data_IF_645333370165
#
_entry.id   IF_645333370165
#
_cell.length_a   1.000
_cell.length_b   1.000
_cell.length_c   1.000
_cell.angle_alpha   90.00
_cell.angle_beta   90.00
_cell.angle_gamma   90.00
#
_symmetry.space_group_name_H-M   'P 1'
#
loop_
_entity.id
_entity.type
_entity.pdbx_description
1 polymer ?
#
# COMPACT_ATOMS: atom_id res chain seq x y z
N UNK A 1 27.23 9.93 7.76
CA UNK A 1 28.12 9.53 8.76
C UNK A 1 28.81 7.92 8.15
N UNK A 2 30.20 8.04 8.22
CA UNK A 2 30.64 6.37 8.13
C UNK A 2 30.68 5.66 9.78
N UNK A 3 29.26 4.49 9.32
CA UNK A 3 29.94 3.96 10.58
C UNK A 3 31.08 2.90 11.06
N UNK A 4 31.96 2.91 11.60
CA UNK A 4 33.09 1.98 11.75
C UNK A 4 32.74 0.67 11.48
N UNK A 5 33.53 -0.01 10.89
CA UNK A 5 33.27 -1.56 11.01
C UNK A 5 33.35 -2.09 12.81
N UNK A 6 34.05 -1.57 13.72
CA UNK A 6 33.65 -1.38 15.16
C UNK A 6 32.47 -1.49 15.58
N UNK A 7 32.19 -0.48 14.72
CA UNK A 7 30.52 -0.05 15.78
C UNK A 7 29.17 -1.41 14.51
N UNK A 8 29.44 -1.32 14.12
CA UNK A 8 28.48 -2.58 13.42
C UNK A 8 28.73 -3.65 13.98
N UNK A 9 29.80 -4.63 14.55
CA UNK A 9 29.99 -5.24 15.57
C UNK A 9 29.97 -5.26 16.75
N UNK A 10 29.60 -3.84 17.50
CA UNK A 10 29.25 -3.53 18.77
C UNK A 10 27.17 -3.50 18.43
N UNK A 11 27.00 -3.04 17.38
CA UNK A 11 25.14 -3.65 17.13
C UNK A 11 24.85 -4.62 16.87
N UNK A 12 25.57 -6.13 16.22
CA UNK A 12 25.16 -6.88 16.07
C UNK A 12 25.15 -7.83 17.52
N UNK A 13 26.07 -7.34 18.76
CA UNK A 13 26.34 -7.99 19.53
C UNK A 13 24.67 -8.02 20.59
N UNK A 14 24.03 -6.63 20.25
CA UNK A 14 22.76 -6.17 20.81
C UNK A 14 21.63 -7.04 20.05
N UNK A 15 21.75 -7.69 19.39
CA UNK A 15 20.59 -8.80 18.34
C UNK A 15 20.15 -9.87 19.35
N UNK A 16 18.93 -10.42 19.64
CA UNK A 16 18.85 -11.62 20.07
C UNK A 16 18.08 -12.35 18.84
N UNK A 17 18.73 -13.22 18.65
CA UNK A 17 18.60 -13.98 17.16
C UNK A 17 17.73 -15.28 17.65
N UNK A 18 16.64 -15.22 19.08
CA UNK A 18 16.05 -16.18 19.67
C UNK A 18 14.80 -15.84 19.97
N UNK A 19 14.62 -14.54 19.82
CA UNK A 19 12.68 -13.96 20.12
C UNK A 19 12.75 -13.06 18.61
N UNK A 20 11.40 -12.76 18.81
CA UNK A 20 11.09 -11.20 17.68
C UNK A 20 10.76 -10.41 18.52
N UNK A 21 10.77 -8.75 18.01
CA UNK A 21 10.39 -7.74 18.74
C UNK A 21 8.91 -7.42 17.76
N UNK A 22 8.49 -7.03 18.53
CA UNK A 22 6.78 -6.58 17.91
C UNK A 22 6.53 -5.47 18.23
N UNK A 23 6.28 -4.20 17.34
CA UNK A 23 5.51 -2.86 17.87
C UNK A 23 4.77 -2.67 16.59
N UNK A 24 3.82 -1.43 17.28
CA UNK A 24 2.75 -1.30 16.87
C UNK A 24 2.81 0.75 16.45
N UNK A 25 2.44 0.52 15.68
CA UNK A 25 2.24 2.55 15.02
C UNK A 25 1.30 2.95 16.44
N UNK A 26 2.18 4.54 16.47
CA UNK A 26 1.44 5.44 17.77
C UNK A 26 0.06 5.82 17.25
N UNK A 27 0.16 5.47 15.97
CA UNK A 27 -1.33 6.51 15.13
C UNK A 27 -2.37 5.36 15.00
N UNK A 28 -2.22 4.39 15.88
CA UNK A 28 -2.69 3.12 15.90
C UNK A 28 -3.65 2.95 17.51
N UNK A 29 -2.26 2.93 18.35
CA UNK A 29 -2.90 2.95 19.50
C UNK A 29 -3.56 3.32 20.76
N UNK A 30 -3.29 5.37 19.56
CA UNK A 30 -4.40 6.41 21.12
C UNK A 30 -3.89 6.34 22.32
N UNK A 31 -3.53 5.54 22.72
CA UNK A 31 -2.73 4.89 24.31
C UNK A 31 -1.47 4.54 24.22
N UNK A 32 -0.99 4.43 25.74
CA UNK A 32 0.31 4.14 25.47
C UNK A 32 0.54 2.76 25.19
N UNK A 33 1.28 2.12 25.38
CA UNK A 33 1.68 0.39 24.27
C UNK A 33 1.59 -0.36 25.49
N UNK A 34 1.32 -0.21 26.67
CA UNK A 34 0.95 -1.07 28.34
C UNK A 34 -0.58 -1.73 28.35
N UNK A 35 -1.48 -1.23 27.08
CA UNK A 35 -2.82 -1.62 27.24
C UNK A 35 -3.44 -1.28 25.45
N UNK A 36 -2.96 -1.94 24.72
CA UNK A 36 -3.84 -1.98 23.90
C UNK A 36 -5.45 -2.34 24.08
N UNK A 37 -6.73 -1.26 23.80
CA UNK A 37 -7.68 -1.31 24.27
C UNK A 37 -8.49 -1.84 22.51
N UNK A 38 -7.68 -2.19 21.84
CA UNK A 38 -8.14 -2.65 20.51
C UNK A 38 -7.84 -3.93 20.16
N UNK A 39 -8.90 -5.06 20.82
CA UNK A 39 -8.84 -6.00 20.99
C UNK A 39 -8.59 -6.88 19.82
N UNK A 40 -8.47 -5.83 18.40
CA UNK A 40 -7.65 -6.54 16.96
C UNK A 40 -6.23 -6.94 16.88
N UNK A 41 -5.73 -5.76 17.93
CA UNK A 41 -4.45 -5.65 17.93
C UNK A 41 -3.70 -7.14 18.68
N UNK A 42 -4.94 -7.43 19.64
CA UNK A 42 -4.39 -8.32 20.84
C UNK A 42 -4.17 -9.73 19.95
N UNK A 43 -5.52 -9.68 19.07
CA UNK A 43 -5.46 -10.69 18.40
C UNK A 43 -4.48 -11.41 17.36
N UNK A 44 -3.85 -9.95 16.85
CA UNK A 44 -3.19 -10.03 15.48
C UNK A 44 -1.88 -10.37 16.26
N UNK A 45 -1.29 -10.03 17.50
CA UNK A 45 -0.46 -10.07 18.43
C UNK A 45 -0.35 -11.86 19.05
N UNK A 46 -1.36 -12.21 19.44
CA UNK A 46 -1.36 -13.62 19.43
C UNK A 46 -1.52 -14.73 18.58
N UNK A 47 -1.61 -14.73 17.17
CA UNK A 47 -1.44 -15.56 15.92
C UNK A 47 0.01 -15.11 15.52
N UNK A 48 0.32 -14.29 15.00
CA UNK A 48 1.96 -13.70 14.80
C UNK A 48 2.22 -14.20 15.68
N UNK A 49 2.35 -14.62 16.99
CA UNK A 49 3.10 -15.09 17.98
C UNK A 49 3.48 -16.75 17.78
N UNK A 50 2.45 -17.08 16.88
CA UNK A 50 2.74 -18.57 16.79
C UNK A 50 3.66 -19.20 15.66
N UNK A 51 3.70 -17.90 14.63
CA UNK A 51 4.84 -17.90 13.80
C UNK A 51 6.34 -17.99 14.24
N UNK A 52 6.60 -16.91 15.41
CA UNK A 52 7.89 -16.78 15.57
C UNK A 52 9.03 -17.69 15.91
N UNK A 53 8.33 -18.84 16.68
CA UNK A 53 9.09 -20.21 16.43
C UNK A 53 9.84 -20.78 15.03
N UNK A 54 9.12 -20.50 13.95
CA UNK A 54 9.18 -20.87 12.69
C UNK A 54 10.06 -19.79 12.41
N UNK A 55 10.01 -18.25 12.66
CA UNK A 55 10.64 -17.41 12.13
C UNK A 55 11.95 -17.36 12.78
N UNK A 56 12.11 -17.82 13.78
CA UNK A 56 13.71 -18.29 14.77
C UNK A 56 14.09 -19.12 13.96
N UNK A 57 13.72 -20.75 13.43
CA UNK A 57 14.29 -21.80 12.73
C UNK A 57 14.86 -21.13 11.29
N UNK A 58 14.37 -20.57 10.58
CA UNK A 58 14.38 -20.18 9.01
C UNK A 58 15.36 -19.04 9.74
N UNK A 59 15.50 -18.00 10.43
CA UNK A 59 16.75 -16.89 10.55
C UNK A 59 18.07 -17.71 10.89
N UNK A 60 18.18 -18.93 11.44
CA UNK A 60 19.03 -19.84 12.10
C UNK A 60 19.25 -20.44 10.70
N UNK A 61 18.50 -21.13 9.77
CA UNK A 61 18.85 -21.83 8.60
C UNK A 61 19.49 -21.04 7.39
N UNK A 62 19.01 -19.71 7.33
CA UNK A 62 19.78 -18.90 6.99
C UNK A 62 20.45 -17.91 6.83
N UNK A 63 21.35 -18.17 8.60
CA UNK A 63 22.29 -17.86 8.86
C UNK A 63 23.91 -18.88 8.63
N UNK A 64 23.64 -20.17 8.27
CA UNK A 64 24.21 -21.33 8.10
C UNK A 64 24.19 -21.23 6.20
N UNK A 65 23.36 -21.23 5.84
CA UNK A 65 23.10 -21.08 4.23
C UNK A 65 24.20 -20.05 4.12
N UNK A 66 23.72 -18.49 4.36
CA UNK A 66 24.86 -17.90 4.02
C UNK A 66 25.96 -17.61 4.53
N UNK A 67 26.31 -18.01 5.84
CA UNK A 67 28.00 -18.17 6.17
C UNK A 67 29.03 -18.61 5.04
N UNK A 68 28.64 -19.20 4.59
CA UNK A 68 29.53 -19.42 3.12
C UNK A 68 30.01 -19.12 2.39
N UNK A 69 29.51 -17.58 2.14
CA UNK A 69 29.66 -16.50 1.20
C UNK A 69 30.05 -15.12 2.37
N UNK A 70 30.65 -15.34 3.31
CA UNK A 70 30.47 -13.95 4.44
C UNK A 70 29.69 -12.91 4.42
N UNK A 71 28.30 -13.96 4.56
CA UNK A 71 26.74 -12.22 4.02
C UNK A 71 26.37 -12.77 5.31
N UNK A 72 25.92 -11.95 6.23
CA UNK A 72 24.77 -12.15 7.22
C UNK A 72 23.78 -12.19 6.51
N UNK A 73 22.41 -12.93 7.85
CA UNK A 73 20.85 -12.67 7.48
C UNK A 73 20.51 -11.25 7.80
N UNK A 74 20.19 -10.26 7.01
CA UNK A 74 18.91 -9.97 7.17
C UNK A 74 17.74 -10.07 8.23
N UNK A 75 17.08 -8.84 8.03
CA UNK A 75 16.09 -9.23 9.19
C UNK A 75 14.73 -10.03 8.42
N UNK A 76 14.23 -11.18 8.95
CA UNK A 76 12.52 -11.53 9.10
C UNK A 76 11.64 -10.82 9.12
N UNK A 77 10.70 -10.39 8.55
CA UNK A 77 9.83 -9.59 9.76
C UNK A 77 8.15 -9.87 9.34
N UNK A 78 7.34 -9.51 9.67
CA UNK A 78 5.87 -9.97 9.44
C UNK A 78 5.03 -8.68 9.49
N UNK A 79 4.47 -7.69 8.78
CA UNK A 79 3.54 -7.09 9.18
C UNK A 79 2.11 -6.97 8.91
N UNK A 80 1.12 -6.73 10.34
CA UNK A 80 -0.06 -7.02 9.69
C UNK A 80 -1.27 -6.62 9.11
N UNK A 81 -2.22 -6.64 8.49
CA UNK A 81 -2.88 -5.49 7.91
C UNK A 81 -3.71 -4.23 8.86
N UNK A 82 -3.50 -4.49 10.07
CA UNK A 82 -4.03 -3.76 11.33
C UNK A 82 -2.28 -2.95 11.31
N UNK A 83 -1.15 -3.15 11.14
CA UNK A 83 -0.18 -2.38 11.14
C UNK A 83 0.76 -2.97 12.53
N UNK A 84 0.13 -4.22 13.05
CA UNK A 84 1.13 -4.55 14.02
C UNK A 84 2.53 -5.58 13.22
N UNK A 85 3.89 -5.01 13.53
CA UNK A 85 5.11 -5.24 12.86
C UNK A 85 6.10 -5.99 13.90
N UNK A 86 6.22 -7.28 13.62
CA UNK A 86 6.66 -8.60 13.76
C UNK A 86 8.53 -8.61 13.13
N UNK A 87 9.20 -8.49 14.04
CA UNK A 87 10.90 -8.92 13.27
C UNK A 87 11.82 -9.75 14.00
N UNK A 88 12.58 -10.44 13.57
CA UNK A 88 13.74 -10.78 13.81
C UNK A 88 14.85 -10.92 13.13
N UNK A 89 16.16 -10.89 13.81
CA UNK A 89 16.55 -11.01 14.93
C UNK A 89 15.58 -9.72 16.26
N UNK A 90 15.44 -9.96 16.87
CA UNK A 90 15.35 -8.66 18.10
C UNK A 90 16.11 -7.87 18.16
N UNK A 91 15.92 -6.40 18.16
CA UNK A 91 16.83 -5.29 18.25
C UNK A 91 16.60 -4.79 19.65
N UNK A 92 16.90 -4.65 20.73
CA UNK A 92 16.97 -3.71 21.98
C UNK A 92 17.10 -2.33 21.12
N UNK A 93 16.16 -1.22 21.03
CA UNK A 93 16.19 0.00 20.84
C UNK A 93 15.42 0.31 22.22
N UNK A 94 16.58 2.25 22.50
CA UNK A 94 16.18 2.48 23.42
C UNK A 94 14.41 3.96 23.00
N UNK A 95 14.64 4.20 21.88
CA UNK A 95 12.82 4.71 21.15
C UNK A 95 12.75 3.93 19.78
N UNK A 96 11.16 3.69 20.26
CA UNK A 96 10.45 2.93 19.07
C UNK A 96 10.39 4.18 18.39
N UNK A 97 10.66 4.07 17.20
CA UNK A 97 10.12 5.45 16.18
C UNK A 97 8.94 4.77 15.51
N UNK A 98 7.80 6.01 15.19
CA UNK A 98 6.93 5.41 14.86
C UNK A 98 6.36 4.76 13.08
N UNK A 99 7.15 3.44 12.84
CA UNK A 99 6.69 2.41 11.78
C UNK A 99 5.74 2.05 12.09
N UNK A 100 5.07 2.39 10.78
CA UNK A 100 3.84 1.58 10.40
C UNK A 100 4.15 0.66 8.60
N UNK A 101 4.28 -0.54 8.95
CA UNK A 101 4.51 -1.48 7.71
C UNK A 101 3.92 -1.20 6.64
N UNK A 102 2.38 -1.15 6.42
CA UNK A 102 1.53 -0.51 5.54
C UNK A 102 1.74 0.44 4.52
N UNK A 103 3.04 1.18 5.05
CA UNK A 103 3.44 2.33 4.64
C UNK A 103 4.42 1.91 3.45
N UNK A 104 5.20 0.93 3.24
CA UNK A 104 6.18 0.23 3.33
C UNK A 104 6.25 -0.14 1.55
N UNK A 105 7.16 0.08 0.81
CA UNK A 105 6.97 -0.30 -0.74
C UNK A 105 6.84 -2.09 -0.43
N UNK A 106 7.55 -2.87 0.54
CA UNK A 106 7.31 -4.49 0.21
C UNK A 106 5.94 -4.44 0.76
N UNK A 107 5.34 -4.33 1.64
CA UNK A 107 4.46 -4.25 2.20
C UNK A 107 2.95 -4.48 1.34
N UNK A 108 3.09 -3.13 0.48
CA UNK A 108 2.13 -2.42 -0.68
C UNK A 108 2.46 -3.61 -1.84
N UNK A 109 3.64 -3.93 -2.44
CA UNK A 109 3.57 -4.71 -3.64
C UNK A 109 3.73 -5.96 -3.24
N UNK A 110 3.62 -6.41 -2.32
CA UNK A 110 3.14 -7.68 -1.63
C UNK A 110 1.74 -7.98 -1.47
N UNK A 111 1.18 -6.96 -0.56
CA UNK A 111 -0.21 -7.13 -0.62
C UNK A 111 -1.28 -6.91 -1.60
N UNK A 112 -0.39 -5.99 -3.05
CA UNK A 112 -1.83 -5.73 -4.08
C UNK A 112 -1.29 -6.12 -4.78
N UNK A 113 0.40 -6.52 -5.86
CA UNK A 113 0.91 -7.18 -6.68
C UNK A 113 1.21 -5.88 -7.60
N UNK A 114 1.72 -6.62 -9.15
CA UNK A 114 1.82 -5.38 -9.40
C UNK A 114 0.53 -4.58 -10.26
N UNK A 115 0.39 -3.46 -10.64
CA UNK A 115 -0.49 -2.30 -10.78
C UNK A 115 -0.17 -1.75 -11.82
N UNK A 116 -1.06 -0.90 -12.14
CA UNK A 116 -1.02 0.33 -13.15
C UNK A 116 -2.31 1.74 -12.51
N UNK A 117 -1.72 2.29 -11.71
CA UNK A 117 -2.07 3.09 -11.28
C UNK A 117 -2.04 4.76 -11.76
N UNK A 118 -3.13 5.22 -11.71
CA UNK A 118 -3.37 6.79 -11.95
C UNK A 118 -3.46 7.78 -10.70
N UNK A 119 -2.66 8.94 -9.82
CA UNK A 119 -3.33 9.65 -9.84
C UNK A 119 -3.98 10.83 -10.11
N UNK A 120 -5.06 11.09 -9.63
CA UNK A 120 -5.95 12.12 -9.81
C UNK A 120 -5.95 13.52 -8.71
N UNK A 121 -5.52 14.33 -8.91
CA UNK A 121 -5.07 15.87 -8.45
C UNK A 121 -5.83 16.90 -8.06
N UNK A 122 -6.77 17.13 -7.56
CA UNK A 122 -7.37 18.39 -7.71
C UNK A 122 -6.55 19.27 -7.41
N UNK A 123 -6.45 20.35 -8.14
CA UNK A 123 -5.55 21.78 -7.65
C UNK A 123 -6.66 22.76 -8.07
N UNK A 124 -8.01 22.54 -7.71
CA UNK A 124 -8.50 24.03 -7.82
C UNK A 124 -8.45 24.82 -7.39
N UNK A 125 -9.14 26.06 -6.89
CA UNK A 125 -8.88 27.04 -5.86
C UNK A 125 -9.11 26.56 -4.54
N UNK A 126 -10.15 25.80 -4.38
CA UNK A 126 -11.06 25.63 -3.70
C UNK A 126 -10.04 24.45 -2.48
N UNK A 127 -8.99 24.03 -3.17
CA UNK A 127 -7.63 23.20 -2.77
C UNK A 127 -6.88 23.99 -1.77
N UNK A 128 -7.22 25.70 -1.85
CA UNK A 128 -6.18 26.54 -1.20
C UNK A 128 -5.91 26.64 0.67
N UNK A 129 -7.88 26.28 0.81
CA UNK A 129 -8.41 26.52 2.06
C UNK A 129 -7.99 25.62 3.00
N UNK A 130 -7.75 25.65 4.15
CA UNK A 130 -7.79 24.36 5.21
C UNK A 130 -6.45 23.18 5.00
N UNK A 131 -5.70 23.93 4.01
CA UNK A 131 -4.26 22.61 4.06
C UNK A 131 -4.52 21.63 3.04
N UNK A 132 -5.81 21.85 2.54
CA UNK A 132 -6.32 20.36 1.60
C UNK A 132 -4.75 20.24 0.48
N UNK A 133 -4.41 20.84 -0.57
CA UNK A 133 -3.49 21.15 -0.96
C UNK A 133 -2.44 20.19 -0.41
N UNK A 134 -1.46 20.72 0.70
CA UNK A 134 -0.73 20.14 1.12
C UNK A 134 -1.14 18.58 1.77
N UNK A 135 -2.17 18.34 1.79
CA UNK A 135 -2.90 16.95 2.48
C UNK A 135 -2.80 16.11 1.14
N UNK A 136 -3.51 17.34 0.25
CA UNK A 136 -3.61 15.85 -1.21
C UNK A 136 -2.06 15.45 -2.03
N UNK A 137 -1.19 16.63 -1.50
CA UNK A 137 0.30 16.63 -2.03
C UNK A 137 0.76 15.41 -0.98
N UNK A 138 0.96 15.38 -0.13
CA UNK A 138 1.72 14.23 0.96
C UNK A 138 1.05 13.19 0.91
N UNK A 139 -0.03 12.98 0.39
CA UNK A 139 -1.26 11.64 0.04
C UNK A 139 -0.25 11.10 -1.32
N UNK A 140 -0.18 11.86 -2.31
CA UNK A 140 -0.32 11.58 -3.59
C UNK A 140 1.52 10.94 -3.52
N UNK A 141 2.18 12.00 -2.81
CA UNK A 141 3.70 11.51 -2.18
C UNK A 141 4.27 9.94 -1.67
N UNK A 142 2.61 9.69 -0.66
CA UNK A 142 3.08 8.47 0.06
C UNK A 142 2.60 7.28 -0.97
N UNK A 143 1.74 7.82 -1.81
CA UNK A 143 0.95 6.32 -2.60
C UNK A 143 2.40 6.73 -3.99
N UNK A 144 3.09 7.37 -4.21
CA UNK A 144 4.35 7.67 -5.02
C UNK A 144 5.37 6.52 -4.79
N UNK A 145 5.89 6.90 -3.02
CA UNK A 145 6.42 6.37 -2.51
C UNK A 145 6.73 4.69 -2.05
N UNK A 146 5.39 3.59 -1.92
CA UNK A 146 5.15 2.72 -1.98
C UNK A 146 4.91 2.03 -3.37
N UNK A 147 4.94 2.52 -4.36
CA UNK A 147 5.32 1.71 -5.34
C UNK A 147 6.58 1.22 -5.76
N UNK A 148 6.34 0.02 -6.12
CA UNK A 148 8.05 -0.72 -7.04
C UNK A 148 8.30 -0.44 -8.49
N UNK A 149 9.09 -1.22 -8.87
CA UNK A 149 9.98 -1.65 -10.12
C UNK A 149 8.27 -2.37 -10.86
N UNK A 150 7.93 -3.19 -10.08
CA UNK A 150 6.67 -4.06 -10.86
C UNK A 150 5.38 -2.86 -11.41
N UNK A 151 5.17 -2.40 -10.94
CA UNK A 151 4.23 -0.84 -11.20
C UNK A 151 4.42 -0.17 -11.83
N UNK A 152 3.16 0.34 -12.54
CA UNK A 152 3.43 1.74 -13.49
C UNK A 152 2.16 2.72 -12.63
N UNK A 153 2.79 4.24 -13.02
CA UNK A 153 1.89 4.82 -12.69
C UNK A 153 2.39 6.56 -13.24
N UNK A 154 0.88 7.44 -13.13
CA UNK A 154 0.76 8.28 -14.04
C UNK A 154 0.31 9.35 -12.48
N UNK A 155 0.57 10.64 -12.69
CA UNK A 155 -0.64 11.70 -11.87
C UNK A 155 -0.54 12.46 -12.84
N UNK A 156 -1.80 12.93 -12.74
CA UNK A 156 -2.35 13.90 -13.57
C UNK A 156 -2.99 15.07 -12.15
N UNK A 157 -3.17 16.29 -12.64
CA UNK A 157 -3.20 17.32 -12.07
C UNK A 157 -4.63 18.26 -12.59
N UNK A 158 -5.18 17.96 -12.15
CA UNK A 158 -6.43 19.04 -12.68
C UNK A 158 -7.22 20.26 -12.31
N UNK A 159 -7.95 21.48 -12.98
CA UNK A 159 -8.59 22.48 -12.58
C UNK A 159 -9.80 22.78 -13.34
N UNK A 160 -10.02 23.77 -14.08
CA UNK A 160 -10.34 23.73 -15.39
C UNK A 160 -9.99 22.88 -16.52
N UNK A 161 -8.83 22.68 -16.51
CA UNK A 161 -8.05 21.42 -17.52
C UNK A 161 -7.29 20.65 -16.95
N UNK A 162 -6.95 19.37 -17.43
CA UNK A 162 -6.30 18.40 -16.90
C UNK A 162 -4.76 17.96 -17.52
N UNK A 163 -3.99 17.77 -16.70
CA UNK A 163 -2.49 17.61 -17.83
C UNK A 163 -1.87 16.27 -16.78
N UNK A 164 -0.79 15.42 -17.59
CA UNK A 164 0.14 14.81 -17.05
C UNK A 164 0.93 15.61 -16.04
N UNK A 165 1.24 15.02 -15.20
CA UNK A 165 2.46 15.97 -14.47
C UNK A 165 3.82 15.44 -14.32
N UNK A 166 4.65 16.25 -14.73
CA UNK A 166 6.42 15.58 -14.88
C UNK A 166 6.29 15.56 -16.41
N UNK A 167 6.03 16.24 -17.10
CA UNK A 167 5.74 16.12 -18.88
C UNK A 167 5.83 14.85 -19.62
N UNK A 168 5.43 13.61 -18.90
CA UNK A 168 5.58 12.18 -19.70
C UNK A 168 4.06 12.25 -20.37
N UNK A 169 3.99 11.01 -21.52
CA UNK A 169 2.83 10.74 -22.38
C UNK A 169 1.94 10.13 -21.97
N UNK A 170 1.96 9.12 -20.44
CA UNK A 170 1.52 8.03 -20.26
C UNK A 170 1.98 7.35 -19.07
N UNK A 171 1.36 6.42 -18.32
CA UNK A 171 1.99 5.88 -17.29
C UNK A 171 3.91 5.40 -17.49
N UNK A 172 4.23 5.69 -16.83
CA UNK A 172 6.07 5.13 -16.60
C UNK A 172 6.05 4.19 -15.30
N UNK A 173 7.09 3.50 -15.02
CA UNK A 173 7.65 2.09 -14.64
C UNK A 173 7.83 3.20 -12.89
N UNK A 174 7.48 2.59 -12.20
CA UNK A 174 7.71 3.18 -11.12
C UNK A 174 9.17 3.26 -9.98
N UNK A 175 10.37 3.19 -10.84
CA UNK A 175 11.87 3.08 -10.25
C UNK A 175 11.99 3.99 -9.65
N UNK A 176 12.98 4.06 -8.59
CA UNK A 176 13.15 4.88 -8.07
C UNK A 176 13.54 6.60 -8.83
N UNK A 177 14.18 6.49 -9.98
CA UNK A 177 14.37 7.98 -10.75
C UNK A 177 13.18 8.82 -11.14
N UNK A 178 12.09 7.56 -11.54
CA UNK A 178 11.06 8.54 -12.17
C UNK A 178 10.02 8.75 -10.55
N UNK A 179 10.25 8.01 -9.57
CA UNK A 179 9.36 8.39 -8.46
C UNK A 179 9.42 9.91 -8.03
N UNK A 180 10.81 10.02 -7.88
CA UNK A 180 11.94 11.12 -7.29
C UNK A 180 11.97 12.54 -8.15
N UNK A 181 11.14 12.35 -9.52
CA UNK A 181 11.13 12.93 -10.21
C UNK A 181 9.53 13.48 -10.19
N UNK A 182 8.82 12.58 -9.99
CA UNK A 182 7.58 13.07 -9.62
C UNK A 182 7.01 13.42 -8.80
N UNK A 183 7.46 12.97 -7.55
CA UNK A 183 7.54 13.85 -6.00
C UNK A 183 8.10 15.22 -6.20
N UNK A 184 8.81 15.91 -7.05
CA UNK A 184 9.61 17.19 -6.79
C UNK A 184 8.29 17.80 -7.89
N UNK A 185 7.88 17.33 -8.80
CA UNK A 185 6.96 17.77 -9.47
C UNK A 185 5.66 18.13 -9.15
N UNK A 186 5.05 16.85 -7.77
CA UNK A 186 4.49 16.88 -6.84
C UNK A 186 3.80 18.39 -6.28
N UNK A 187 5.61 18.50 -5.62
CA UNK A 187 5.69 19.41 -4.28
C UNK A 187 5.24 20.99 -5.30
N UNK A 188 5.52 21.23 -6.04
CA UNK A 188 5.64 22.13 -7.33
C UNK A 188 4.15 22.46 -8.00
N UNK A 189 3.20 21.75 -7.25
CA UNK A 189 1.71 21.94 -7.89
C UNK A 189 1.49 22.95 -6.71
N UNK A 190 0.31 24.25 -7.45
CA UNK A 190 -0.57 24.98 -6.44
C UNK A 190 -2.09 25.51 -7.06
N UNK A 191 -2.55 25.24 -5.98
CA UNK A 191 -4.10 25.88 -6.10
C UNK A 191 -4.63 26.92 -7.25
N UNK A 192 -5.40 26.59 -8.08
CA UNK A 192 -5.98 27.39 -9.36
C UNK A 192 -7.68 26.74 -9.97
N UNK A 193 -7.59 27.91 -10.36
CA UNK A 193 -9.03 27.56 -11.81
C UNK A 193 -10.15 27.29 -11.18
N UNK A 194 -10.79 26.58 -11.90
CA UNK A 194 -12.62 25.81 -11.43
C UNK A 194 -12.19 24.26 -11.34
N UNK A 195 -13.37 23.50 -11.35
CA UNK A 195 -13.29 22.23 -10.57
C UNK A 195 -14.18 21.39 -11.83
N UNK A 196 -13.08 20.44 -12.83
CA UNK A 196 -14.11 19.79 -13.71
C UNK A 196 -12.86 18.41 -13.68
N UNK A 197 -13.99 17.57 -13.12
CA UNK A 197 -13.81 16.36 -12.97
C UNK A 197 -13.99 15.90 -14.53
N UNK A 198 -15.18 16.23 -15.02
CA UNK A 198 -15.10 15.38 -16.63
C UNK A 198 -13.30 15.61 -17.61
N UNK A 199 -12.54 16.41 -17.71
CA UNK A 199 -11.64 16.50 -18.19
C UNK A 199 -10.35 16.10 -17.77
N UNK A 200 -11.02 15.32 -16.25
CA UNK A 200 -9.36 14.84 -15.54
C UNK A 200 -9.68 13.69 -15.46
N UNK A 201 -11.13 12.80 -15.65
CA UNK A 201 -11.20 11.61 -15.62
C UNK A 201 -11.09 10.68 -17.19
N UNK A 202 -11.56 11.88 -17.70
CA UNK A 202 -11.38 11.56 -19.24
C UNK A 202 -9.50 11.44 -19.67
N UNK A 203 -9.17 11.88 -18.79
CA UNK A 203 -7.04 12.12 -19.25
C UNK A 203 -6.54 11.07 -18.76
N UNK A 204 -7.04 10.71 -17.20
CA UNK A 204 -7.11 9.47 -16.85
C UNK A 204 -7.26 8.19 -17.38
N UNK A 205 -8.19 7.92 -18.07
CA UNK A 205 -8.73 6.74 -18.97
C UNK A 205 -7.54 6.90 -20.68
N UNK A 206 -7.29 7.62 -20.90
CA UNK A 206 -6.22 8.04 -22.55
C UNK A 206 -4.93 7.73 -21.92
N UNK A 207 -4.82 8.71 -20.38
CA UNK A 207 -3.44 7.72 -20.26
C UNK A 207 -3.44 6.81 -19.76
N UNK A 208 -4.26 5.57 -19.76
CA UNK A 208 -4.78 4.00 -19.51
C UNK A 208 -4.60 3.57 -21.01
N UNK A 209 -5.33 3.37 -21.43
CA UNK A 209 -5.90 3.36 -23.54
C UNK A 209 -4.21 3.35 -23.72
N UNK A 210 -3.51 4.84 -23.90
CA UNK A 210 -2.67 4.84 -24.55
C UNK A 210 -1.33 4.08 -24.42
N UNK A 211 -1.28 3.48 -22.78
CA UNK A 211 -0.24 2.53 -21.81
C UNK A 211 -0.25 1.42 -22.42
N UNK A 212 -1.68 0.78 -22.04
CA UNK A 212 -1.98 -0.76 -22.70
C UNK A 212 -2.27 -0.75 -24.07
N UNK A 213 -2.67 -0.17 -24.76
CA UNK A 213 -1.99 -0.32 -26.26
C UNK A 213 -1.13 -0.25 -26.75
N UNK A 214 -0.03 0.20 -25.70
CA UNK A 214 1.24 0.22 -26.22
C UNK A 214 2.32 -1.01 -25.50
N UNK A 215 1.47 -2.05 -24.91
CA UNK A 215 2.36 -3.02 -24.68
C UNK A 215 2.83 -2.50 -23.06
N UNK A 216 3.15 -1.35 -22.60
CA UNK A 216 3.22 -0.65 -21.65
C UNK A 216 2.98 -0.67 -20.51
N UNK A 217 2.67 -1.86 -19.53
CA UNK A 217 1.63 -2.39 -18.50
C UNK A 217 2.23 -3.06 -17.78
N UNK A 218 1.60 -3.21 -16.15
CA UNK A 218 2.24 -3.77 -15.19
C UNK A 218 1.12 -5.85 -15.78
N UNK A 219 0.74 -5.41 -16.04
CA UNK A 219 -0.09 -6.68 -16.77
C UNK A 219 -1.10 -7.17 -15.48
N UNK A 220 -1.39 -6.64 -14.30
CA UNK A 220 -2.43 -6.83 -13.66
C UNK A 220 -3.11 -6.04 -12.89
N UNK A 221 -3.25 -5.26 -11.98
CA UNK A 221 -4.07 -4.49 -11.23
C UNK A 221 -4.60 -3.27 -11.95
N UNK A 222 -5.68 -2.53 -12.24
CA UNK A 222 -5.44 -1.08 -12.35
C UNK A 222 -6.58 -0.30 -11.58
N UNK A 223 -5.83 0.78 -11.04
CA UNK A 223 -6.38 1.88 -10.03
C UNK A 223 -6.14 3.13 -10.70
N UNK A 224 -7.81 4.01 -10.09
CA UNK A 224 -7.49 5.32 -10.34
C UNK A 224 -8.28 5.71 -9.02
N UNK A 225 -6.56 6.33 -8.40
CA UNK A 225 -7.01 7.20 -7.52
C UNK A 225 -7.48 8.78 -7.29
N UNK A 226 -8.92 9.05 -7.32
CA UNK A 226 -9.38 10.54 -7.47
C UNK A 226 -9.30 11.19 -5.86
N UNK A 227 -8.58 12.28 -5.89
CA UNK A 227 -8.75 13.13 -4.77
C UNK A 227 -8.87 14.53 -5.14
N UNK A 228 -10.32 14.97 -4.02
CA UNK A 228 -10.60 16.28 -4.68
C UNK A 228 -11.49 16.84 -3.39
N UNK A 229 -11.91 18.10 -2.96
CA UNK A 229 -12.79 18.75 -2.04
C UNK A 229 -13.75 18.15 -2.44
N UNK A 230 -14.57 17.74 -3.69
CA UNK A 230 -15.27 17.01 -4.03
C UNK A 230 -16.76 18.13 -5.07
N UNK A 231 -16.52 19.50 -5.81
CA UNK A 231 -17.49 20.01 -5.74
C UNK A 231 -16.86 20.47 -6.82
N UNK A 232 -17.95 19.99 -8.11
CA UNK A 232 -18.14 20.79 -9.57
C UNK A 232 -17.94 21.81 -9.57
N UNK A 233 -17.30 22.52 -10.74
CA UNK A 233 -17.40 23.72 -10.76
C UNK A 233 -18.94 23.70 -11.93
N UNK A 234 -19.77 24.74 -11.86
CA UNK A 234 -21.33 24.35 -12.93
C UNK A 234 -20.73 25.75 -13.81
N UNK A 235 -20.71 25.53 -14.87
CA UNK A 235 -20.79 26.42 -15.99
C UNK A 235 -20.91 25.86 -17.41
N UNK A 236 -21.55 26.76 -18.63
CA UNK A 236 -22.16 26.33 -19.43
C UNK A 236 -21.08 24.98 -20.71
N UNK A 237 -19.85 25.05 -19.93
CA UNK A 237 -18.88 24.45 -20.78
C UNK A 237 -18.31 23.39 -19.56
N UNK A 238 -18.70 22.71 -18.51
CA UNK A 238 -18.01 22.07 -17.94
C UNK A 238 -19.13 20.88 -17.59
N UNK A 239 -18.80 19.53 -17.85
CA UNK A 239 -20.06 18.47 -17.85
C UNK A 239 -20.74 18.61 -16.44
N UNK A 240 -21.62 18.13 -15.81
CA UNK A 240 -22.46 17.92 -14.90
C UNK A 240 -22.06 16.47 -14.27
N UNK A 241 -22.82 16.18 -13.11
CA UNK A 241 -22.69 14.54 -12.84
C UNK A 241 -22.86 13.60 -13.20
N UNK A 242 -24.21 13.90 -13.97
CA UNK A 242 -24.17 12.52 -14.96
C UNK A 242 -23.77 12.32 -16.08
N UNK A 243 -23.32 13.73 -16.63
CA UNK A 243 -21.63 13.06 -17.16
C UNK A 243 -20.67 12.82 -17.05
N UNK A 244 -20.24 13.14 -16.19
CA UNK A 244 -19.22 12.12 -15.38
C UNK A 244 -19.52 10.94 -15.19
N UNK A 245 -20.43 10.52 -14.30
CA UNK A 245 -20.90 9.12 -14.12
C UNK A 245 -21.00 7.99 -15.32
N UNK A 246 -21.69 8.79 -16.41
CA UNK A 246 -21.78 8.67 -17.69
C UNK A 246 -20.34 7.74 -18.45
N UNK A 247 -19.62 9.13 -18.78
CA UNK A 247 -18.07 8.72 -19.21
C UNK A 247 -17.31 7.57 -18.45
N UNK A 248 -17.38 8.04 -16.79
CA UNK A 248 -17.04 6.38 -15.79
C UNK A 248 -17.09 5.16 -16.12
N UNK A 249 -18.26 5.35 -16.46
CA UNK A 249 -19.31 3.76 -16.69
C UNK A 249 -18.23 2.98 -18.11
N UNK A 250 -18.79 4.10 -19.39
CA UNK A 250 -18.37 3.64 -20.47
C UNK A 250 -17.11 3.22 -20.78
N UNK A 251 -16.08 4.33 -20.35
CA UNK A 251 -14.87 3.89 -20.39
C UNK A 251 -14.02 2.78 -19.86
N UNK A 252 -14.76 2.71 -18.38
CA UNK A 252 -14.63 1.50 -17.25
C UNK A 252 -14.99 -0.11 -18.28
N UNK A 253 -16.29 0.01 -19.10
CA UNK A 253 -16.51 -0.96 -19.22
C UNK A 253 -15.51 -1.42 -21.12
N UNK A 254 -15.46 -0.29 -21.40
CA UNK A 254 -14.37 0.09 -22.78
C UNK A 254 -12.94 -0.96 -22.52
N UNK A 255 -12.61 -0.25 -21.74
CA UNK A 255 -11.34 -0.91 -20.93
C UNK A 255 -11.22 -2.21 -20.24
N UNK A 256 -12.52 -3.33 -20.10
CA UNK A 256 -12.62 -4.39 -19.61
C UNK A 256 -13.32 -4.96 -20.82
N UNK A 257 -13.87 -4.49 -22.05
CA UNK A 257 -14.25 -4.91 -22.79
C UNK A 257 -12.80 -5.66 -23.88
N UNK A 258 -12.01 -4.20 -23.82
CA UNK A 258 -10.97 -4.54 -24.89
C UNK A 258 -9.97 -5.06 -24.43
N UNK A 259 -9.41 -5.13 -22.96
CA UNK A 259 -8.08 -5.45 -22.79
C UNK A 259 -8.32 -6.25 -21.56
N UNK A 260 -9.40 -7.08 -20.92
CA UNK A 260 -9.90 -8.06 -20.18
C UNK A 260 -9.70 -7.74 -18.77
N UNK A 261 -9.37 -6.15 -18.33
CA UNK A 261 -8.85 -5.06 -17.12
C UNK A 261 -10.13 -4.47 -17.12
N UNK A 262 -10.70 -4.60 -15.25
CA UNK A 262 -11.74 -3.97 -14.59
C UNK A 262 -10.54 -3.24 -14.15
N UNK A 263 -11.32 -1.86 -14.34
CA UNK A 263 -10.15 -0.49 -13.72
C UNK A 263 -11.38 -0.12 -12.45
N UNK A 264 -10.41 -0.37 -11.49
CA UNK A 264 -11.53 0.56 -9.63
C UNK A 264 -10.64 1.91 -9.45
N UNK A 265 -11.81 2.59 -9.56
CA UNK A 265 -11.76 3.83 -8.89
C UNK A 265 -12.05 4.11 -7.53
N UNK A 266 -11.10 4.43 -7.23
CA UNK A 266 -11.26 4.55 -5.94
C UNK A 266 -10.85 6.47 -5.44
N UNK A 267 -12.21 7.18 -4.60
CA UNK A 267 -12.39 8.64 -4.83
C UNK A 267 -11.83 8.94 -2.97
N UNK A 268 -11.38 10.18 -3.09
CA UNK A 268 -10.84 10.56 -1.27
C UNK A 268 -11.62 11.83 -1.32
N UNK A 269 -12.50 12.35 -1.12
CA UNK A 269 -13.27 13.41 -0.38
C UNK A 269 -12.12 14.34 0.63
N UNK A 270 -11.85 15.47 0.26
CA UNK A 270 -11.14 15.76 1.25
C UNK A 270 -11.69 17.11 1.58
N UNK A 271 -11.35 17.18 3.19
CA UNK A 271 -12.62 18.14 4.22
C UNK A 271 -13.72 17.39 4.46
N UNK A 272 -13.98 17.86 5.85
CA UNK A 272 -15.54 17.60 6.80
C UNK A 272 -16.65 18.12 5.82
N UNK A 273 -16.44 19.63 5.22
CA UNK A 273 -17.37 19.90 4.28
C UNK A 273 -17.33 19.76 3.14
N UNK A 274 -16.81 18.41 2.15
CA UNK A 274 -16.46 18.23 1.12
C UNK A 274 -17.87 17.69 0.65
N UNK A 275 -18.39 18.01 -0.43
CA UNK A 275 -19.90 17.35 -1.26
C UNK A 275 -19.17 15.87 -1.83
N UNK A 276 -19.57 14.93 -1.08
CA UNK A 276 -19.24 13.77 -1.72
C UNK A 276 -20.17 12.76 -2.39
N UNK A 277 -21.43 13.93 -3.30
CA UNK A 277 -22.38 12.80 -3.68
C UNK A 277 -21.51 12.25 -4.85
N UNK A 278 -21.30 13.05 -5.69
CA UNK A 278 -20.44 13.13 -6.80
C UNK A 278 -19.11 11.64 -6.68
N UNK A 279 -18.19 11.73 -6.22
CA UNK A 279 -17.47 11.17 -5.52
C UNK A 279 -18.08 9.79 -5.21
N UNK A 280 -18.66 9.07 -4.06
CA UNK A 280 -19.28 8.06 -3.66
C UNK A 280 -20.02 7.56 -5.00
N UNK A 281 -20.47 8.32 -5.78
CA UNK A 281 -21.19 7.68 -6.59
C UNK A 281 -20.39 7.18 -8.22
N UNK A 282 -19.15 7.71 -8.29
CA UNK A 282 -17.87 7.39 -9.19
C UNK A 282 -17.60 6.05 -8.42
N UNK A 283 -17.24 5.86 -7.36
CA UNK A 283 -16.70 4.72 -6.86
C UNK A 283 -17.35 3.64 -6.65
N UNK A 284 -19.07 3.87 -6.32
CA UNK A 284 -19.49 2.73 -6.07
C UNK A 284 -20.30 2.24 -7.70
N UNK A 285 -20.34 2.88 -8.82
CA UNK A 285 -20.61 2.77 -10.14
C UNK A 285 -19.55 1.67 -10.75
N UNK A 286 -18.62 1.62 -10.27
CA UNK A 286 -16.87 0.65 -10.32
C UNK A 286 -16.63 -0.44 -9.51
N UNK A 287 -17.44 -0.25 -8.76
CA UNK A 287 -17.08 -1.51 -7.54
C UNK A 287 -15.79 -0.49 -6.49
N UNK A 288 -15.33 0.66 -6.45
CA UNK A 288 -14.58 1.12 -5.77
C UNK A 288 -15.04 1.23 -4.22
N UNK A 289 -13.57 1.98 -3.92
CA UNK A 289 -13.92 2.96 -2.46
C UNK A 289 -14.01 4.10 -2.79
N UNK A 290 -15.06 4.44 -1.57
CA UNK A 290 -15.59 6.22 -1.51
C UNK A 290 -14.68 6.15 0.14
N UNK A 291 -13.76 7.05 0.15
CA UNK A 291 -13.39 7.31 1.57
C UNK A 291 -13.95 9.08 1.93
N UNK A 292 -14.04 9.79 2.81
CA UNK A 292 -13.83 10.72 3.61
C UNK A 292 -12.72 11.08 4.02
N UNK A 293 -11.97 11.97 3.53
CA UNK A 293 -10.54 12.10 4.67
C UNK A 293 -10.97 13.13 5.40
N UNK A 294 -10.81 13.59 6.60
CA UNK A 294 -10.92 14.55 7.29
C UNK A 294 -9.79 15.42 7.28
N UNK A 295 -9.40 16.89 7.73
CA UNK A 295 -8.49 17.55 7.57
C UNK A 295 -7.01 17.15 8.36
N UNK A 296 -7.01 15.95 9.31
CA UNK A 296 -6.09 15.59 9.66
C UNK A 296 -5.21 14.40 8.38
N UNK A 297 -3.76 14.85 8.54
CA UNK A 297 -2.74 13.92 7.77
C UNK A 297 -3.01 12.53 8.68
N UNK A 298 -3.16 11.97 9.46
CA UNK A 298 -3.52 11.02 10.12
C UNK A 298 -4.28 9.69 9.57
N UNK A 299 -5.69 10.45 8.85
CA UNK A 299 -6.92 10.51 8.55
C UNK A 299 -6.69 10.10 6.69
N UNK A 300 -5.58 10.18 6.57
CA UNK A 300 -5.61 9.63 4.88
C UNK A 300 -5.02 8.90 4.31
N UNK A 301 -3.99 8.92 5.32
CA UNK A 301 -2.80 7.77 5.26
C UNK A 301 -3.69 6.41 5.58
N UNK A 302 -4.41 6.47 6.73
CA UNK A 302 -5.84 4.81 7.19
C UNK A 302 -6.38 4.89 5.82
N UNK A 303 -7.48 5.62 4.96
CA UNK A 303 -8.05 5.71 3.56
C UNK A 303 -6.82 4.95 2.70
N UNK A 304 -6.00 6.03 2.67
CA UNK A 304 -4.76 4.85 1.53
C UNK A 304 -4.69 3.86 1.62
N UNK A 305 -4.76 3.10 2.91
CA UNK A 305 -4.17 1.79 3.01
C UNK A 305 -5.35 1.22 2.62
N UNK A 306 -6.74 1.43 2.30
CA UNK A 306 -8.12 0.49 1.37
C UNK A 306 -8.01 0.28 0.11
N UNK A 307 -7.19 0.68 -0.68
CA UNK A 307 -6.82 0.50 -2.01
C UNK A 307 -5.87 -1.16 -2.54
N UNK A 308 -5.18 -1.46 -0.83
CA UNK A 308 -4.09 -2.94 -1.42
C UNK A 308 -5.33 -3.32 -0.43
N UNK A 309 -6.50 -3.45 0.19
CA UNK A 309 -7.43 -4.10 1.08
C UNK A 309 -7.75 -4.94 -0.60
N UNK A 310 -8.12 -4.02 -1.07
CA UNK A 310 -8.84 -4.74 -2.42
C UNK A 310 -8.33 -5.40 -3.06
N UNK A 311 -7.05 -4.88 -3.28
CA UNK A 311 -6.12 -5.89 -4.35
C UNK A 311 -5.63 -7.18 -3.93
N UNK A 312 -5.49 -7.20 -2.60
CA UNK A 312 -5.34 -8.24 -1.52
C UNK A 312 -6.05 -9.71 -1.61
N UNK A 313 -7.33 -9.23 -1.71
CA UNK A 313 -8.68 -10.01 -1.88
C UNK A 313 -8.19 -10.61 -3.06
N UNK A 314 -8.26 -10.25 -4.05
CA UNK A 314 -8.33 -10.83 -5.62
C UNK A 314 -7.05 -11.70 -5.48
N UNK A 315 -5.46 -11.40 -5.15
CA UNK A 315 -4.08 -12.64 -4.95
C UNK A 315 -4.57 -13.56 -4.17
N UNK A 316 -5.65 -13.24 -3.19
CA UNK A 316 -6.00 -14.61 -2.19
C UNK A 316 -6.47 -15.18 -2.92
N UNK A 317 -7.68 -14.82 -3.69
CA UNK A 317 -8.50 -16.26 -4.68
C UNK A 317 -7.82 -16.95 -5.78
N UNK A 318 -6.88 -15.93 -6.38
CA UNK A 318 -5.74 -16.42 -7.48
C UNK A 318 -4.78 -17.74 -6.90
N UNK A 319 -4.54 -18.38 -7.90
CA UNK A 319 -3.58 -19.42 -7.51
C UNK A 319 -1.58 -18.29 -7.70
N UNK A 320 -1.51 -18.23 -6.99
CA UNK A 320 -0.63 -17.14 -6.68
C UNK A 320 0.51 -17.85 -5.12
N UNK A 321 0.42 -18.82 -5.26
CA UNK A 321 1.04 -19.51 -4.26
C UNK A 321 2.77 -19.21 -4.17
N UNK A 322 3.11 -19.21 -5.85
CA UNK A 322 4.30 -18.99 -5.92
C UNK A 322 4.90 -17.41 -5.82
N UNK A 323 4.02 -16.34 -5.91
CA UNK A 323 3.95 -15.08 -5.90
C UNK A 323 5.30 -14.32 -5.12
N UNK A 324 5.88 -13.62 -5.50
CA UNK A 324 6.80 -12.86 -4.66
C UNK A 324 6.99 -11.59 -4.99
N UNK A 325 7.11 -10.20 -4.01
CA UNK A 325 7.26 -8.99 -4.55
C UNK A 325 9.16 -8.49 -4.41
N UNK A 326 9.47 -8.08 -5.24
CA UNK A 326 10.53 -7.84 -4.70
C UNK A 326 10.55 -6.10 -4.73
N UNK A 327 11.32 -5.36 -4.10
CA UNK A 327 11.53 -3.74 -4.13
C UNK A 327 12.69 -3.32 -5.02
N UNK A 328 12.75 -2.33 -5.25
CA UNK A 328 14.06 -1.78 -5.85
C UNK A 328 15.25 -1.85 -4.91
N UNK A 329 16.64 -2.03 -5.36
CA UNK A 329 17.71 -1.83 -4.24
C UNK A 329 17.35 -0.79 -3.89
N UNK A 330 17.68 -0.36 -2.49
CA UNK A 330 17.68 0.59 -1.86
C UNK A 330 18.79 0.78 -0.65
N UNK A 331 19.38 2.04 -0.04
CA UNK A 331 20.26 1.68 1.14
C UNK A 331 19.93 1.77 2.06
N UNK A 332 20.20 0.44 3.10
CA UNK A 332 19.67 0.16 4.50
C UNK A 332 19.90 1.57 5.22
N UNK A 333 18.64 1.76 6.08
CA UNK A 333 18.95 3.08 7.06
C UNK A 333 19.66 2.59 8.35
N UNK A 334 20.07 1.22 9.01
CA UNK A 334 20.52 1.19 9.61
C UNK A 334 22.28 1.07 9.54
N UNK A 335 22.23 -0.12 8.21
CA UNK A 335 23.51 -0.43 8.07
C UNK A 335 24.09 0.68 6.58
N UNK A 336 23.83 1.03 6.03
CA UNK A 336 23.77 2.17 4.82
C UNK A 336 24.48 1.29 3.81
N UNK A 337 24.34 0.24 3.84
CA UNK A 337 24.71 -1.18 2.51
C UNK A 337 23.19 -0.96 1.98
N UNK A 338 23.59 -1.20 0.04
CA UNK A 338 22.59 -1.70 -0.16
C UNK A 338 21.92 -3.37 -0.69
N UNK A 339 20.36 -2.79 -0.27
CA UNK A 339 19.14 -3.92 0.24
C UNK A 339 18.16 -4.23 -0.75
N UNK A 340 18.04 -5.16 -0.58
CA UNK A 340 16.25 -5.30 -1.39
C UNK A 340 15.23 -5.88 -0.26
N UNK A 341 13.97 -6.10 -0.55
CA UNK A 341 13.25 -6.77 0.22
C UNK A 341 12.80 -8.02 -0.58
N UNK A 342 11.99 -8.95 -0.47
CA UNK A 342 11.27 -10.29 -0.97
C UNK A 342 10.21 -10.21 0.02
N UNK A 343 9.01 -10.03 -0.20
CA UNK A 343 8.00 -10.45 0.33
C UNK A 343 6.98 -11.37 -0.83
N UNK A 344 6.05 -11.66 0.41
CA UNK A 344 4.72 -12.20 0.23
C UNK A 344 3.35 -12.19 0.88
N UNK A 345 2.25 -12.35 0.34
CA UNK A 345 1.36 -11.94 1.36
C UNK A 345 0.94 -13.29 2.38
N UNK A 346 0.20 -12.94 2.86
CA UNK A 346 0.48 -14.18 4.00
C UNK A 346 -1.69 -13.70 4.24
N UNK A 347 -2.59 -15.26 3.92
CA UNK A 347 -4.16 -15.62 4.09
C UNK A 347 -4.01 -16.60 5.24
N UNK A 348 -5.07 -16.47 5.67
CA UNK A 348 -5.80 -17.49 6.62
C UNK A 348 -6.98 -17.99 5.30
N UNK A 349 -6.50 -19.45 4.93
CA UNK A 349 -7.39 -20.40 3.47
C UNK A 349 -8.21 -21.19 3.73
N UNK A 350 -8.50 -21.22 5.52
CA UNK A 350 -9.74 -21.94 6.12
C UNK A 350 -10.62 -21.33 6.06
N UNK A 351 -10.90 -19.95 5.73
CA UNK A 351 -12.46 -19.06 5.43
C UNK A 351 -12.42 -18.89 3.95
N UNK A 352 -13.76 -18.47 3.42
CA UNK A 352 -13.60 -18.32 1.76
C UNK A 352 -14.69 -17.53 1.72
N UNK A 353 -14.49 -16.08 1.07
CA UNK A 353 -12.67 -15.95 0.82
C UNK A 353 -11.58 -16.04 1.81
N UNK A 354 -10.28 -16.15 1.11
CA UNK A 354 -9.57 -16.16 2.03
C UNK A 354 -8.87 -14.57 2.75
N UNK A 355 -8.78 -14.94 4.09
CA UNK A 355 -8.67 -13.60 4.94
C UNK A 355 -7.10 -12.77 4.83
N UNK A 356 -7.06 -11.86 4.09
CA UNK A 356 -5.85 -11.41 4.30
C UNK A 356 -5.43 -11.40 5.70
N UNK A 357 -4.31 -11.52 6.01
CA UNK A 357 -3.37 -11.43 7.24
C UNK A 357 -2.51 -10.38 7.18
N UNK A 358 -1.68 -10.16 6.38
CA UNK A 358 -0.45 -9.55 5.82
C UNK A 358 0.32 -9.65 5.13
N UNK A 359 1.57 -9.39 5.56
CA UNK A 359 2.98 -9.58 4.63
C UNK A 359 4.08 -10.10 5.59
N UNK A 360 4.37 -11.76 5.20
CA UNK A 360 5.87 -11.24 5.06
C UNK A 360 6.97 -11.25 4.21
N UNK A 361 8.17 -10.48 4.86
CA UNK A 361 9.50 -10.32 3.97
C UNK A 361 10.82 -10.73 4.55
N UNK A 362 11.71 -10.56 3.76
CA UNK A 362 12.96 -11.05 4.24
C UNK A 362 13.65 -10.15 3.51
N UNK A 363 14.78 -9.11 4.30
CA UNK A 363 15.74 -7.84 3.66
C UNK A 363 17.07 -9.21 3.20
N UNK A 364 17.51 -8.22 2.28
CA UNK A 364 18.76 -9.43 1.72
C UNK A 364 19.88 -8.37 1.48
N UNK A 365 21.01 -8.45 1.49
CA UNK A 365 22.01 -6.97 0.70
C UNK A 365 22.04 -7.71 -0.77
N UNK A 366 22.46 -6.59 -1.49
CA UNK A 366 22.73 -6.71 -2.70
C UNK A 366 24.27 -7.47 -3.14
N UNK A 367 24.74 -7.22 -2.21
CA UNK A 367 26.18 -7.96 -2.09
C UNK A 367 26.36 -9.73 -1.79
N UNK A 368 25.48 -9.74 -1.28
CA UNK A 368 25.09 -11.55 -1.37
C UNK A 368 24.61 -11.97 -2.89
N UNK A 369 23.67 -10.90 -3.32
CA UNK A 369 22.61 -11.33 -4.77
C UNK A 369 23.68 -11.37 -5.93
N UNK A 370 24.56 -10.39 -5.79
CA UNK A 370 25.80 -9.98 -6.45
C UNK A 370 27.17 -11.61 -6.77
N UNK A 371 27.15 -11.69 -5.70
CA UNK A 371 28.12 -13.15 -5.23
C UNK A 371 27.31 -14.34 -5.83
N UNK A 372 26.10 -14.69 -5.46
CA UNK A 372 25.24 -15.55 -5.74
C UNK A 372 25.05 -15.77 -7.54
N UNK A 373 25.12 -14.90 -8.18
CA UNK A 373 24.39 -14.62 -9.45
C UNK A 373 25.52 -13.52 -10.61
N UNK A 374 26.56 -13.22 -9.94
CA UNK A 374 27.98 -12.61 -10.45
C UNK A 374 27.53 -11.69 -11.59
N UNK A 375 26.79 -11.01 -10.75
CA UNK A 375 25.94 -9.73 -12.21
C UNK A 375 25.81 -8.46 -10.93
N UNK A 376 25.88 -7.79 -11.51
CA UNK A 376 25.68 -5.88 -11.20
C UNK A 376 24.16 -5.65 -9.97
N UNK A 377 24.07 -5.50 -9.35
CA UNK A 377 23.10 -5.33 -8.34
C UNK A 377 22.17 -3.99 -8.96
N UNK A 378 22.97 -3.42 -9.42
CA UNK A 378 22.05 -1.96 -9.70
C UNK A 378 21.92 -2.01 -11.46
N UNK A 379 21.91 -3.06 -12.28
CA UNK A 379 22.00 -3.31 -13.50
C UNK A 379 20.81 -3.22 -14.12
N UNK A 380 20.30 -2.89 -15.17
CA UNK A 380 18.97 -2.67 -15.55
C UNK A 380 18.43 -4.14 -15.69
N UNK A 381 19.38 -4.75 -16.39
CA UNK A 381 19.47 -6.87 -16.09
C UNK A 381 18.79 -6.95 -14.94
N UNK A 382 18.70 -6.75 -13.87
CA UNK A 382 18.49 -7.18 -12.14
C UNK A 382 17.33 -6.47 -12.54
N UNK A 383 16.79 -4.94 -12.45
CA UNK A 383 15.78 -4.86 -12.27
C UNK A 383 14.88 -5.71 -13.16
N UNK A 384 14.88 -5.89 -14.53
CA UNK A 384 14.06 -7.05 -15.14
C UNK A 384 14.29 -7.86 -14.31
N UNK A 385 14.43 -8.18 -13.76
CA UNK A 385 14.66 -9.83 -13.12
C UNK A 385 13.68 -9.87 -11.91
N UNK A 386 14.13 -8.34 -11.10
CA UNK A 386 12.75 -8.32 -10.17
C UNK A 386 11.43 -8.54 -10.77
N UNK A 387 10.85 -7.58 -11.86
CA UNK A 387 10.24 -7.37 -12.45
C UNK A 387 9.37 -8.82 -13.04
N UNK A 388 10.00 -9.74 -13.66
CA UNK A 388 9.74 -10.70 -13.93
C UNK A 388 9.40 -11.53 -12.79
N UNK A 389 9.87 -11.44 -12.01
CA UNK A 389 9.90 -12.77 -10.43
C UNK A 389 8.88 -11.80 -9.71
N UNK A 390 8.35 -11.04 -9.56
CA UNK A 390 7.61 -10.04 -8.91
C UNK A 390 5.87 -9.92 -9.58
N UNK A 391 5.54 -10.95 -10.86
CA UNK A 391 4.73 -11.36 -11.48
C UNK A 391 3.59 -12.09 -10.71
N UNK A 392 2.61 -11.59 -10.75
CA UNK A 392 1.26 -12.50 -10.21
C UNK A 392 0.58 -12.65 -11.29
N UNK A 393 -0.47 -13.79 -10.86
CA UNK A 393 -2.03 -13.95 -11.82
C UNK A 393 -3.21 -13.19 -10.69
N UNK A 394 -3.58 -12.31 -11.99
CA UNK A 394 -4.57 -11.58 -10.91
C UNK A 394 -6.04 -11.70 -11.21
N UNK A 395 -6.55 -12.80 -11.14
CA UNK A 395 -7.23 -13.19 -11.33
C UNK A 395 -8.64 -11.85 -11.35
N UNK A 396 -9.86 -11.50 -12.48
CA UNK A 396 -10.79 -10.79 -11.77
C UNK A 396 -11.39 -10.56 -10.40
N UNK A 397 -11.35 -9.80 -9.98
CA UNK A 397 -12.53 -9.34 -8.42
C UNK A 397 -13.75 -9.62 -8.64
N UNK A 398 -14.21 -10.87 -8.65
CA UNK A 398 -15.81 -10.82 -8.34
C UNK A 398 -16.08 -10.66 -7.04
N UNK A 399 -15.80 -9.27 -6.55
CA UNK A 399 -17.09 -9.72 -5.30
C UNK A 399 -18.15 -9.50 -5.66
N UNK A 400 -19.57 -9.60 -5.01
CA UNK A 400 -20.32 -9.48 -5.05
C UNK A 400 -20.82 -7.90 -4.40
N UNK A 401 -21.83 -7.23 -4.58
CA UNK A 401 -21.87 -5.94 -4.32
C UNK A 401 -21.95 -5.61 -2.87
N UNK A 402 -21.91 -6.98 -1.84
CA UNK A 402 -22.78 -6.92 -0.63
C UNK A 402 -20.99 -7.28 0.08
N UNK A 403 -19.75 -7.96 -0.24
CA UNK A 403 -18.65 -8.22 -0.39
C UNK A 403 -18.07 -6.80 -0.36
N UNK A 404 -18.06 -6.10 -1.32
CA UNK A 404 -17.71 -4.58 -1.75
C UNK A 404 -17.70 -3.99 -1.01
N UNK A 405 -19.28 -4.00 -0.55
CA UNK A 405 -20.29 -3.07 1.08
C UNK A 405 -19.31 -3.19 2.04
N UNK A 406 -19.12 -4.56 2.37
CA UNK A 406 -18.48 -4.92 3.47
C UNK A 406 -16.93 -4.27 3.84
N UNK A 407 -16.41 -4.33 2.69
CA UNK A 407 -14.63 -3.85 2.25
C UNK A 407 -14.92 -2.22 2.61
N UNK A 408 -16.06 -1.37 2.13
CA UNK A 408 -16.18 0.46 2.01
C UNK A 408 -16.38 0.08 3.76
N UNK A 409 -17.42 -0.54 4.47
CA UNK A 409 -17.66 -0.05 5.84
C UNK A 409 -15.88 -0.78 6.94
N UNK A 410 -15.31 -1.46 6.48
CA UNK A 410 -13.93 -1.96 6.90
C UNK A 410 -13.34 -1.08 6.71
N UNK A 411 -13.53 0.03 5.75
CA UNK A 411 -11.73 1.05 5.39
C UNK A 411 -12.07 2.18 6.21
N UNK A 412 -12.73 1.70 7.15
CA UNK A 412 -12.90 3.14 8.12
C UNK A 412 -13.89 4.11 8.32
N UNK A 413 -15.22 4.07 7.10
CA UNK A 413 -16.19 5.10 7.68
C UNK A 413 -17.40 4.28 6.84
N UNK A 414 -18.27 4.36 8.32
CA UNK A 414 -19.58 3.44 8.56
C UNK A 414 -20.65 4.12 7.13
N UNK A 415 -20.61 5.34 6.84
CA UNK A 415 -21.04 5.57 5.63
C UNK A 415 -20.45 5.32 4.20
N UNK A 416 -19.28 4.96 4.44
CA UNK A 416 -18.84 4.83 2.35
C UNK A 416 -19.43 3.76 2.07
N UNK A 417 -20.85 2.86 2.41
CA UNK A 417 -21.45 2.06 1.48
C UNK A 417 -22.18 2.38 0.74
N UNK A 418 -22.65 1.89 -0.40
CA UNK A 418 -23.09 1.97 -1.33
C UNK A 418 -24.56 1.36 -1.17
N UNK A 419 -25.07 0.82 0.10
CA UNK A 419 -26.33 0.59 0.63
C UNK A 419 -27.01 -0.68 0.33
N UNK A 420 -26.15 -1.55 0.02
CA UNK A 420 -26.72 -2.61 -0.74
C UNK A 420 -26.87 -3.67 0.46
N UNK A 421 -26.06 -3.77 1.07
CA UNK A 421 -25.74 -4.66 2.63
C UNK A 421 -26.61 -4.11 3.63
N UNK A 422 -27.56 -5.08 4.52
CA UNK A 422 -28.27 -4.55 6.00
C UNK A 422 -26.88 -5.05 7.06
N UNK A 423 -26.91 -4.27 7.51
CA UNK A 423 -25.38 -3.95 8.64
C UNK A 423 -25.65 -5.21 9.42
N UNK A 424 -26.69 -5.94 9.52
CA UNK A 424 -26.03 -7.46 10.60
C UNK A 424 -25.38 -8.53 9.46
N UNK A 425 -25.47 -8.53 8.39
CA UNK A 425 -24.28 -9.26 7.23
C UNK A 425 -22.76 -9.39 7.75
N UNK A 426 -22.21 -8.41 8.37
CA UNK A 426 -21.15 -7.84 8.70
C UNK A 426 -20.34 -8.43 9.86
N UNK A 427 -21.41 -9.57 10.53
CA UNK A 427 -21.20 -10.14 11.86
C UNK A 427 -20.41 -11.56 11.35
N UNK A 428 -20.04 -11.89 10.56
CA UNK A 428 -19.71 -13.01 9.88
C UNK A 428 -18.14 -13.57 9.99
N UNK A 429 -17.50 -11.95 9.73
CA UNK A 429 -15.81 -11.65 8.90
C UNK A 429 -15.36 -11.99 10.46
N UNK A 430 -15.40 -11.39 11.26
CA UNK A 430 -15.02 -11.56 12.64
C UNK A 430 -14.47 -12.97 12.93
N UNK A 431 -12.97 -13.14 13.46
CA UNK A 431 -12.22 -14.35 13.34
C UNK A 431 -12.87 -14.63 14.77
N UNK A 432 -12.89 -15.93 15.07
CA UNK A 432 -12.96 -16.74 16.44
C UNK A 432 -11.96 -15.84 17.47
N UNK A 433 -12.18 -15.70 18.43
CA UNK A 433 -10.97 -15.42 19.45
C UNK A 433 -9.79 -16.62 19.97
N UNK A 434 -8.40 -15.61 19.57
CA UNK A 434 -7.30 -16.77 20.11
C UNK A 434 -7.62 -17.36 21.03
N UNK A 435 -7.49 -18.82 20.75
CA UNK A 435 -7.88 -19.96 22.00
C UNK A 435 -6.63 -19.63 23.55
N UNK A 436 -5.38 -18.79 23.11
CA UNK A 436 -4.15 -18.92 23.59
C UNK A 436 -4.21 -17.42 23.88
N UNK A 437 -5.06 -16.16 24.65
CA UNK A 437 -5.06 -15.35 25.12
C UNK A 437 -4.88 -15.44 26.42
N UNK A 438 -5.00 -16.46 27.68
CA UNK A 438 -5.16 -16.53 28.63
C UNK A 438 -2.94 -17.19 28.67
N UNK A 439 -2.40 -17.32 27.70
CA UNK A 439 -1.04 -17.43 27.73
C UNK A 439 0.21 -17.23 27.36
N UNK A 440 -0.68 -15.90 27.14
CA UNK A 440 0.43 -14.84 26.54
C UNK A 440 1.60 -14.34 27.40
N UNK A 441 2.70 -14.71 27.71
CA UNK A 441 3.44 -14.23 28.57
C UNK A 441 3.38 -12.57 28.57
N UNK A 442 3.25 -11.89 30.18
CA UNK A 442 2.90 -10.75 30.26
C UNK A 442 4.42 -10.09 30.12
N UNK A 443 5.31 -10.53 29.70
CA UNK A 443 6.62 -10.19 29.10
C UNK A 443 6.61 -9.71 28.09
N UNK A 444 5.87 -9.88 26.88
CA UNK A 444 5.81 -9.18 25.68
C UNK A 444 5.68 -7.99 25.69
N UNK A 445 4.75 -7.65 26.87
CA UNK A 445 4.28 -5.94 27.11
C UNK A 445 5.60 -5.10 27.88
N UNK A 446 6.27 -6.12 28.37
CA UNK A 446 6.75 -5.32 29.25
C UNK A 446 8.33 -4.98 29.35
N UNK A 447 9.34 -5.67 27.77
CA UNK A 447 10.42 -5.14 28.05
C UNK A 447 10.17 -3.77 27.10
N UNK A 448 9.19 -2.81 27.41
CA UNK A 448 9.47 -1.34 27.13
C UNK A 448 9.52 -0.56 28.29
N UNK A 449 9.51 -1.49 29.47
CA UNK A 449 9.96 -0.34 30.67
C UNK A 449 10.94 -0.73 31.37
N UNK A 450 12.33 -1.46 30.88
CA UNK A 450 13.20 -1.32 31.91
C UNK A 450 14.42 -0.72 31.16
N UNK A 451 14.37 0.58 32.33
CA UNK A 451 15.61 1.64 32.03
C UNK A 451 15.31 2.68 30.92
#
# INVERSE_FOLDING_TARGET
MLVSLNEIHEWQALWDKTISTVSIPESLTGAPLDNPSDPEITETACYSHLAESFMVEKYKSDEEYWAKYDVQPSWTYFGAHNGLFRKIPAVHQEECGDYDPRRRPWFVAASSGPKDVVLVLDISGSMDDNGRMDTAKAAAITIVETLTVADRFAVISFSSEASLVGGYSGLIRATNENKNQLVEAIKGLKPQGATNFYNALEKAFDALDGTIRNEATSGCNIAVLFMTDGQISVGPEIPGADEVISLVKERTEQLEADFGRKTTILTFSLGSDADDTVTKSIACSTGGIWTRVNDSYGDLISAMSSYYKLFALSLGEGDNEDFVAWVEPYADYTTGKMGTTVSVPVYDRTVNPPLFLGVAAIDSEMTAIEQVLGEDPTSSTMLERFVARSTARCPKIELSECELDALRFLSGDKDATCGVCNSTSYAGIIPEKCPFQSDLPNDLWNNSKSK
#
